data_IF_158848195943
#
_entry.id   IF_158848195943
#
_cell.length_a   1.000
_cell.length_b   1.000
_cell.length_c   1.000
_cell.angle_alpha   90.00
_cell.angle_beta   90.00
_cell.angle_gamma   90.00
#
_symmetry.space_group_name_H-M   'P 1'
#
loop_
_entity.id
_entity.type
_entity.pdbx_description
1 polymer ?
#
# COMPACT_ATOMS: atom_id res chain seq x y z
N UNK A 1 -2.88 1.47 18.93
CA UNK A 1 -3.16 2.81 19.03
C UNK A 1 -4.45 2.77 19.70
N UNK A 2 -5.38 3.59 20.80
CA UNK A 2 -6.19 3.34 21.17
C UNK A 2 -7.41 4.12 21.04
N UNK A 3 -8.41 3.33 20.54
CA UNK A 3 -9.49 3.61 19.76
C UNK A 3 -10.44 5.08 19.75
N UNK A 4 -9.93 5.56 21.02
CA UNK A 4 -10.15 7.00 21.14
C UNK A 4 -9.38 8.17 20.12
N UNK A 5 -8.33 7.71 20.21
CA UNK A 5 -7.41 8.22 19.23
C UNK A 5 -7.90 8.04 17.82
N UNK A 6 -8.52 6.99 16.94
CA UNK A 6 -8.77 6.76 16.24
C UNK A 6 -10.13 7.46 15.72
N UNK A 7 -11.07 7.62 16.47
CA UNK A 7 -12.35 8.19 16.30
C UNK A 7 -11.74 9.98 16.44
N UNK A 8 -11.07 10.32 17.26
CA UNK A 8 -10.36 11.42 17.23
C UNK A 8 -9.95 11.92 15.29
N UNK A 9 -9.24 11.24 15.12
CA UNK A 9 -8.41 11.12 13.70
C UNK A 9 -9.19 11.06 12.66
N UNK A 10 -10.54 10.24 12.86
CA UNK A 10 -11.50 10.31 11.85
C UNK A 10 -12.46 11.63 11.93
N UNK A 11 -12.69 12.20 13.34
CA UNK A 11 -13.38 13.13 13.12
C UNK A 11 -12.30 14.61 12.74
N UNK A 12 -11.83 14.91 12.79
CA UNK A 12 -10.39 15.41 11.49
C UNK A 12 -10.29 15.45 10.79
N UNK A 13 -10.30 14.16 9.88
CA UNK A 13 -10.52 13.76 8.21
C UNK A 13 -11.87 13.55 7.90
N UNK A 14 -12.93 14.53 8.82
CA UNK A 14 -14.69 13.85 8.50
C UNK A 14 -14.71 14.79 6.71
N UNK A 15 -14.02 15.90 6.58
CA UNK A 15 -13.79 16.48 5.45
C UNK A 15 -13.43 15.63 4.01
N UNK A 16 -12.39 14.97 4.38
CA UNK A 16 -11.50 13.77 3.20
C UNK A 16 -12.75 13.06 3.10
N UNK A 17 -14.17 12.98 3.56
CA UNK A 17 -14.27 11.83 2.72
C UNK A 17 -15.02 11.67 1.15
N UNK A 18 -15.16 10.43 0.39
CA UNK A 18 -15.75 10.62 -0.49
C UNK A 18 -15.48 11.05 -1.80
N UNK A 19 -14.04 11.24 -1.77
CA UNK A 19 -13.46 12.19 -3.10
C UNK A 19 -13.66 13.51 -2.52
N UNK A 20 -14.21 14.34 -1.77
CA UNK A 20 -14.37 15.77 -1.56
C UNK A 20 -12.98 16.46 -1.82
N UNK A 21 -13.53 17.64 -2.71
CA UNK A 21 -12.28 18.61 -3.02
C UNK A 21 -10.93 17.86 -4.08
N UNK A 22 -11.32 16.48 -4.67
CA UNK A 22 -10.76 15.98 -5.68
C UNK A 22 -11.56 16.64 -6.95
N UNK A 23 -10.28 17.05 -7.82
CA UNK A 23 -10.94 17.45 -8.95
C UNK A 23 -9.72 16.62 -9.81
N UNK A 24 -9.48 15.62 -10.13
CA UNK A 24 -9.28 15.01 -10.89
C UNK A 24 -9.82 13.30 -11.05
N UNK A 25 -10.19 13.20 -12.51
CA UNK A 25 -11.32 12.28 -12.86
C UNK A 25 -10.53 10.89 -12.21
N UNK A 26 -9.60 11.24 -12.44
CA UNK A 26 -8.86 9.23 -12.19
C UNK A 26 -8.69 9.02 -10.74
N UNK A 27 -8.40 10.10 -10.04
CA UNK A 27 -8.53 10.05 -8.66
C UNK A 27 -9.39 10.22 -7.59
N UNK A 28 -10.11 10.80 -8.12
CA UNK A 28 -12.05 10.97 -7.58
C UNK A 28 -12.40 9.68 -7.88
N UNK A 29 -12.22 8.80 -9.46
CA UNK A 29 -12.49 7.51 -9.32
C UNK A 29 -11.57 6.57 -8.44
N UNK A 30 -10.67 6.65 -8.44
CA UNK A 30 -10.13 5.94 -7.04
C UNK A 30 -10.50 5.57 -5.91
N UNK A 31 -10.25 6.94 -5.60
CA UNK A 31 -11.20 7.19 -4.35
C UNK A 31 -13.02 6.48 -3.90
N UNK A 32 -13.20 6.73 -4.67
CA UNK A 32 -15.35 6.46 -4.50
C UNK A 32 -15.30 5.31 -4.83
N UNK A 33 -15.09 4.47 -6.20
CA UNK A 33 -14.69 3.48 -6.81
C UNK A 33 -13.77 2.22 -6.54
N UNK A 34 -12.57 2.44 -5.59
CA UNK A 34 -11.60 1.40 -4.92
C UNK A 34 -11.76 1.56 -3.78
N UNK A 35 -11.29 2.78 -3.10
CA UNK A 35 -10.78 2.84 -1.71
C UNK A 35 -12.28 2.62 -1.03
N UNK A 36 -13.37 3.20 -1.21
CA UNK A 36 -14.36 2.97 -0.31
C UNK A 36 -15.92 1.78 -1.11
N UNK A 37 -15.05 1.37 -2.05
CA UNK A 37 -16.40 -0.09 -2.50
C UNK A 37 -16.31 -1.00 -1.17
N UNK A 38 -17.69 -1.43 -1.37
CA UNK A 38 -17.78 -2.17 -0.59
C UNK A 38 -18.68 -3.38 -0.44
N UNK A 39 -18.68 -3.40 -1.94
CA UNK A 39 -19.37 -4.97 -3.02
C UNK A 39 -18.22 -6.36 -2.22
N UNK A 40 -19.27 -7.43 -1.72
CA UNK A 40 -18.58 -8.70 -1.38
C UNK A 40 -17.76 -9.01 -2.48
N UNK A 41 -16.45 -9.24 -2.89
CA UNK A 41 -15.90 -10.35 -3.88
C UNK A 41 -15.68 -11.44 -3.25
N UNK A 42 -16.08 -12.59 -4.09
CA UNK A 42 -16.07 -13.98 -3.66
C UNK A 42 -14.92 -14.26 -2.88
N UNK A 43 -13.71 -13.82 -3.34
CA UNK A 43 -12.40 -14.20 -2.71
C UNK A 43 -12.21 -13.79 -1.49
N UNK A 44 -13.06 -12.95 -0.77
CA UNK A 44 -13.41 -12.46 0.79
C UNK A 44 -13.79 -13.49 1.46
N UNK A 45 -14.52 -14.23 1.77
CA UNK A 45 -15.04 -15.43 2.10
C UNK A 45 -13.95 -16.10 2.10
N UNK A 46 -13.53 -16.97 1.02
CA UNK A 46 -12.10 -17.98 0.76
C UNK A 46 -11.11 -17.53 1.83
N UNK A 47 -10.58 -15.95 1.69
CA UNK A 47 -9.51 -15.87 2.10
C UNK A 47 -10.03 -15.34 3.88
N UNK A 48 -10.82 -15.34 4.21
CA UNK A 48 -11.85 -15.01 5.88
C UNK A 48 -11.83 -16.57 6.65
N UNK A 49 -12.10 -18.14 5.17
CA UNK A 49 -12.15 -19.13 6.26
C UNK A 49 -10.64 -19.46 6.16
N UNK A 50 -9.57 -18.89 4.82
CA UNK A 50 -8.41 -19.83 5.79
C UNK A 50 -7.60 -19.13 6.06
N UNK A 51 -7.75 -18.17 6.55
CA UNK A 51 -7.39 -17.22 7.84
C UNK A 51 -7.09 -18.24 9.05
N UNK A 52 -5.99 -19.26 8.84
CA UNK A 52 -5.85 -20.16 9.51
C UNK A 52 -4.63 -19.81 11.27
N UNK A 53 -4.02 -18.09 10.74
CA UNK A 53 -3.06 -18.42 12.24
C UNK A 53 -3.93 -17.70 13.23
N UNK A 54 -2.92 -18.17 14.11
CA UNK A 54 -3.05 -17.95 15.65
C UNK A 54 -2.57 -16.62 16.06
N UNK A 55 -1.89 -16.27 15.07
CA UNK A 55 -1.63 -14.56 15.12
C UNK A 55 -2.60 -13.31 14.68
N UNK A 56 -2.66 -12.30 15.79
CA UNK A 56 -2.91 -11.21 14.82
C UNK A 56 -2.96 -10.86 13.95
N UNK A 57 -3.62 -10.17 13.14
CA UNK A 57 -3.28 -9.75 11.49
C UNK A 57 -3.02 -8.38 11.87
N UNK A 58 -1.71 -8.47 11.00
CA UNK A 58 -1.15 -7.43 11.22
C UNK A 58 -2.33 -5.85 10.48
N UNK A 59 -2.71 -5.83 9.41
CA UNK A 59 -3.72 -4.71 9.08
C UNK A 59 -4.81 -5.67 9.80
N UNK A 60 -5.74 -4.66 9.69
CA UNK A 60 -7.70 -4.59 9.80
C UNK A 60 -7.96 -5.18 8.43
N UNK A 61 -8.92 -6.47 8.38
CA UNK A 61 -9.89 -6.87 7.29
C UNK A 61 -9.86 -5.96 6.28
N UNK A 62 -10.25 -4.61 6.65
CA UNK A 62 -10.56 -3.74 5.72
C UNK A 62 -9.41 -2.86 5.12
N UNK A 63 -8.35 -2.81 5.55
CA UNK A 63 -7.00 -2.74 4.86
C UNK A 63 -6.81 -4.00 4.21
N UNK A 64 -6.93 -5.17 4.60
CA UNK A 64 -6.50 -6.04 3.54
C UNK A 64 -7.39 -6.66 2.04
N UNK A 65 -9.08 -6.21 2.39
CA UNK A 65 -9.75 -6.00 1.30
C UNK A 65 -9.23 -4.88 0.31
N UNK A 66 -9.13 -3.55 0.77
CA UNK A 66 -8.38 -2.35 -0.15
C UNK A 66 -7.35 -2.68 -0.86
N UNK A 67 -6.28 -3.41 0.22
CA UNK A 67 -5.01 -4.21 -1.06
C UNK A 67 -5.08 -4.77 -2.20
N UNK A 68 -6.47 -5.89 -1.83
CA UNK A 68 -7.03 -6.62 -3.03
C UNK A 68 -7.42 -5.90 -4.06
N UNK A 69 -8.57 -4.58 -4.04
CA UNK A 69 -8.87 -3.97 -4.63
C UNK A 69 -8.03 -3.40 -4.87
N UNK A 70 -6.50 -2.81 -4.61
CA UNK A 70 -6.07 -1.87 -5.63
C UNK A 70 -4.92 -2.64 -6.52
N UNK A 71 -5.09 -4.12 -6.48
CA UNK A 71 -4.29 -4.97 -7.26
C UNK A 71 -5.32 -5.07 -8.25
N UNK A 72 -6.27 -5.60 -8.22
CA UNK A 72 -7.52 -5.84 -9.08
C UNK A 72 -7.75 -4.69 -10.12
N UNK A 73 -7.60 -3.25 -9.51
CA UNK A 73 -7.65 -1.87 -10.02
C UNK A 73 -6.36 -1.46 -11.21
N UNK A 74 -5.35 -1.92 -10.66
CA UNK A 74 -4.12 -1.57 -11.30
C UNK A 74 -3.46 -2.64 -12.18
N UNK A 75 -3.99 -3.70 -12.02
CA UNK A 75 -4.07 -4.99 -12.64
C UNK A 75 -2.39 -4.98 -13.09
N UNK A 76 -1.18 -4.98 -12.01
CA UNK A 76 0.02 -5.59 -11.89
C UNK A 76 0.52 -6.81 -12.71
N UNK A 77 2.07 -6.71 -13.76
CA UNK A 77 1.86 -8.05 -13.75
C UNK A 77 3.49 -8.95 -13.09
N UNK A 78 3.93 -7.68 -12.39
CA UNK A 78 4.87 -7.62 -11.15
C UNK A 78 4.79 -7.15 -9.82
N UNK A 79 4.34 -7.72 -8.80
CA UNK A 79 4.78 -7.32 -7.48
C UNK A 79 5.50 -8.03 -6.34
N UNK A 80 6.17 -6.68 -5.80
CA UNK A 80 6.86 -7.23 -4.47
C UNK A 80 6.26 -6.82 -3.12
N UNK A 81 5.55 -7.40 -1.85
CA UNK A 81 5.52 -7.59 -0.79
C UNK A 81 7.09 -7.28 0.01
N UNK A 82 7.42 -6.49 0.81
CA UNK A 82 8.53 -6.53 1.64
C UNK A 82 8.17 -5.90 3.27
N UNK A 83 8.37 -7.36 3.84
CA UNK A 83 8.30 -6.88 5.44
C UNK A 83 7.53 -7.84 6.05
N UNK A 84 7.53 -7.98 7.68
CA UNK A 84 7.13 -8.92 8.79
C UNK A 84 5.92 -9.07 9.07
N UNK A 85 4.75 -9.87 8.53
CA UNK A 85 3.49 -9.59 8.54
C UNK A 85 3.35 -11.41 8.75
N UNK A 86 1.94 -11.68 9.00
CA UNK A 86 1.65 -13.15 9.46
C UNK A 86 1.32 -13.44 8.09
N UNK A 87 1.59 -12.68 6.96
CA UNK A 87 1.27 -12.53 5.62
C UNK A 87 -0.32 -13.10 5.22
N UNK A 88 -1.23 -12.61 5.66
CA UNK A 88 -2.56 -11.92 5.22
C UNK A 88 -2.95 -11.31 4.36
N UNK A 89 -2.02 -10.13 4.67
CA UNK A 89 -1.81 -8.85 3.01
C UNK A 89 -1.38 -9.46 2.34
N UNK A 90 -0.39 -10.27 1.59
CA UNK A 90 0.31 -11.08 0.80
C UNK A 90 -0.78 -11.82 0.38
N UNK A 91 -1.58 -13.14 0.75
CA UNK A 91 -2.95 -13.42 0.30
C UNK A 91 -4.09 -13.19 0.00
N UNK A 92 -4.07 -11.89 0.45
CA UNK A 92 -4.90 -10.83 -0.37
C UNK A 92 -4.81 -10.30 -1.72
N UNK A 93 -3.32 -9.33 -1.32
CA UNK A 93 -2.86 -9.20 -2.56
C UNK A 93 -2.72 -10.19 -4.16
N UNK A 94 -1.94 -11.09 -3.91
CA UNK A 94 -2.12 -12.20 -4.14
C UNK A 94 -3.08 -12.95 -4.78
N UNK A 95 -4.40 -13.82 -4.40
CA UNK A 95 -5.41 -13.80 -4.74
C UNK A 95 -6.13 -12.88 -5.78
N UNK A 96 -6.10 -11.41 -5.90
CA UNK A 96 -6.81 -10.61 -6.75
C UNK A 96 -6.40 -10.61 -7.50
N UNK A 97 -5.37 -11.52 -8.61
CA UNK A 97 -4.81 -11.83 -9.72
C UNK A 97 -3.73 -12.83 -9.98
N UNK A 98 -3.94 -14.43 -10.49
CA UNK A 98 -3.53 -14.86 -10.38
C UNK A 98 -2.30 -15.22 -11.92
N UNK A 99 -2.25 -14.27 -12.17
CA UNK A 99 -1.38 -14.21 -13.74
C UNK A 99 -0.13 -13.42 -13.35
N UNK A 100 -0.13 -12.84 -11.98
CA UNK A 100 1.00 -12.04 -11.52
C UNK A 100 2.10 -12.66 -11.21
N UNK A 101 3.67 -12.20 -11.32
CA UNK A 101 5.02 -12.81 -10.67
C UNK A 101 4.68 -12.07 -9.23
N UNK A 102 4.08 -12.94 -8.31
CA UNK A 102 3.99 -12.08 -7.01
C UNK A 102 5.22 -12.43 -5.79
N UNK A 103 5.83 -12.07 -5.38
CA UNK A 103 7.14 -12.05 -4.30
C UNK A 103 6.57 -11.73 -2.91
N UNK A 104 7.18 -12.32 -1.96
CA UNK A 104 6.89 -11.63 -0.26
C UNK A 104 8.12 -11.95 0.08
N UNK A 105 8.83 -11.30 0.78
CA UNK A 105 10.10 -11.04 1.07
C UNK A 105 9.94 -11.13 2.78
N UNK A 106 9.94 -11.90 3.19
CA UNK A 106 9.70 -12.03 4.80
C UNK A 106 11.20 -12.46 5.24
N UNK A 107 12.13 -11.25 6.07
CA UNK A 107 12.90 -11.34 6.86
C UNK A 107 13.79 -10.39 8.37
N UNK A 108 13.78 -11.34 8.87
CA UNK A 108 14.59 -10.83 10.28
C UNK A 108 15.43 -9.40 10.23
N UNK A 109 16.23 -9.98 9.37
CA UNK A 109 17.33 -9.58 9.00
C UNK A 109 17.78 -8.64 7.75
N UNK A 110 18.50 -6.89 7.94
CA UNK A 110 18.01 -6.36 7.30
C UNK A 110 18.93 -6.73 6.01
N UNK A 111 20.21 -6.89 6.04
CA UNK A 111 20.82 -7.41 4.84
C UNK A 111 20.59 -8.38 3.75
N UNK A 112 20.09 -9.86 4.52
CA UNK A 112 19.65 -10.66 3.56
C UNK A 112 18.47 -9.75 3.00
N UNK A 113 17.69 -9.24 3.34
CA UNK A 113 15.93 -9.08 3.25
C UNK A 113 16.18 -7.76 2.10
N UNK A 114 17.43 -7.09 1.87
CA UNK A 114 17.87 -5.80 0.96
C UNK A 114 18.61 -7.00 -0.01
N UNK A 115 19.29 -7.63 0.19
CA UNK A 115 20.02 -8.59 -1.19
C UNK A 115 19.08 -9.59 -1.73
N UNK A 116 17.78 -10.04 -0.95
CA UNK A 116 17.03 -10.74 -1.98
C UNK A 116 16.15 -9.77 -2.71
N UNK A 117 16.04 -8.52 -2.03
CA UNK A 117 14.81 -7.70 -2.58
C UNK A 117 16.15 -7.32 -3.94
N UNK A 118 17.13 -6.86 -4.09
CA UNK A 118 18.11 -6.24 -5.45
C UNK A 118 18.00 -7.55 -5.87
N UNK A 119 18.08 -9.07 -5.60
CA UNK A 119 17.84 -9.72 -6.64
C UNK A 119 16.80 -9.86 -7.70
N UNK A 120 15.88 -9.88 -6.40
CA UNK A 120 14.07 -9.82 -7.40
C UNK A 120 13.84 -8.84 -8.17
N UNK A 121 14.43 -7.64 -7.82
CA UNK A 121 14.10 -6.27 -8.63
C UNK A 121 14.95 -6.68 -9.53
N UNK A 122 16.37 -6.99 -10.17
CA UNK A 122 17.25 -7.44 -11.18
C UNK A 122 16.59 -8.48 -12.05
N UNK A 123 15.96 -9.61 -11.20
CA UNK A 123 15.33 -10.19 -12.15
C UNK A 123 14.59 -9.92 -12.79
N UNK A 124 13.10 -9.01 -12.10
CA UNK A 124 12.13 -8.34 -12.66
C UNK A 124 11.80 -7.34 -13.93
N UNK A 125 13.22 -6.74 -13.23
CA UNK A 125 13.82 -5.69 -14.56
C UNK A 125 13.39 -4.42 -13.89
N UNK A 126 11.67 -4.44 -13.85
CA UNK A 126 10.28 -3.54 -13.60
C UNK A 126 9.68 -3.75 -12.84
N UNK A 127 8.98 -3.36 -11.56
CA UNK A 127 8.19 -3.81 -10.41
C UNK A 127 6.47 -2.66 -10.46
N UNK A 128 5.45 -3.06 -11.12
CA UNK A 128 4.11 -2.62 -10.95
C UNK A 128 3.46 -2.64 -9.74
N UNK A 129 4.01 -3.78 -8.61
CA UNK A 129 3.53 -2.82 -7.23
C UNK A 129 4.52 -3.54 -6.45
N UNK A 130 4.34 -2.16 -5.54
CA UNK A 130 5.29 -2.92 -4.37
C UNK A 130 4.62 -2.08 -3.26
N UNK A 131 4.23 -3.30 -1.92
CA UNK A 131 4.02 -3.39 -0.74
C UNK A 131 5.11 -3.01 0.12
N UNK A 132 5.14 -2.19 0.97
CA UNK A 132 5.99 -2.03 1.83
C UNK A 132 5.81 -2.27 3.28
N UNK A 133 5.14 -3.20 3.35
CA UNK A 133 4.53 -3.96 4.71
C UNK A 133 5.34 -3.36 5.89
N UNK A 134 4.93 -3.56 7.31
CA UNK A 134 5.57 -3.57 8.46
C UNK A 134 7.15 -4.39 7.94
N UNK A 135 7.97 -3.36 8.21
CA UNK A 135 9.67 -3.47 8.35
C UNK A 135 10.62 -1.98 8.90
N UNK A 136 11.49 -2.79 9.51
CA UNK A 136 12.18 -1.49 10.20
C UNK A 136 12.83 -0.78 8.93
N UNK A 137 13.06 -1.59 7.49
CA UNK A 137 13.93 -0.99 7.01
C UNK A 137 13.29 -0.29 5.63
N UNK A 138 12.05 0.15 5.89
CA UNK A 138 11.35 0.66 4.83
C UNK A 138 11.93 1.98 4.01
N UNK A 139 12.87 2.75 4.48
CA UNK A 139 13.75 3.23 3.88
C UNK A 139 14.28 3.17 2.60
N UNK A 140 15.09 2.44 3.03
CA UNK A 140 16.63 1.39 2.09
C UNK A 140 15.52 0.57 1.09
N UNK A 141 14.22 -0.36 1.57
CA UNK A 141 13.44 -0.91 0.59
C UNK A 141 13.26 -0.16 -0.66
N UNK A 142 12.22 1.02 -0.34
CA UNK A 142 12.16 2.55 -1.00
C UNK A 142 12.85 2.66 -2.03
N UNK A 143 13.90 3.00 -1.49
CA UNK A 143 15.21 3.72 -2.52
C UNK A 143 16.04 2.94 -3.55
N UNK A 144 15.92 1.49 -2.67
CA UNK A 144 16.41 0.23 -3.60
C UNK A 144 15.49 -0.05 -4.81
N UNK A 145 14.02 0.00 -4.45
CA UNK A 145 13.30 -0.43 -5.24
C UNK A 145 13.29 0.91 -6.32
N UNK A 146 13.55 1.86 -6.07
CA UNK A 146 13.01 3.08 -6.71
C UNK A 146 13.29 3.06 -7.87
N UNK A 147 14.75 2.31 -8.64
CA UNK A 147 15.02 2.84 -10.32
C UNK A 147 14.23 1.96 -11.01
N UNK A 148 13.43 0.63 -10.52
CA UNK A 148 12.98 -0.16 -11.34
C UNK A 148 11.26 0.12 -11.24
N UNK A 149 11.07 1.49 -10.30
CA UNK A 149 9.44 1.80 -10.29
C UNK A 149 9.11 2.49 -12.21
N UNK A 150 7.89 2.46 -12.44
CA UNK A 150 8.26 3.33 -13.55
C UNK A 150 6.24 4.42 -13.43
N UNK A 151 6.19 4.75 -14.40
CA UNK A 151 5.50 5.66 -14.36
C UNK A 151 3.68 5.07 -13.76
N UNK A 152 3.27 4.05 -14.52
CA UNK A 152 2.33 3.01 -14.07
C UNK A 152 2.54 2.40 -12.55
N UNK A 153 3.74 2.95 -11.91
CA UNK A 153 3.99 1.38 -10.85
C UNK A 153 3.00 1.86 -9.72
N UNK A 154 2.59 1.37 -8.64
CA UNK A 154 1.81 1.61 -7.77
C UNK A 154 2.94 1.39 -6.53
N UNK A 155 3.13 2.27 -5.40
CA UNK A 155 3.75 1.82 -4.58
C UNK A 155 2.96 2.07 -3.05
N UNK A 156 2.63 0.73 -2.00
CA UNK A 156 1.87 1.01 -1.13
C UNK A 156 2.64 0.94 0.50
N UNK A 157 2.56 1.94 0.80
CA UNK A 157 3.35 2.02 2.43
C UNK A 157 2.61 1.69 3.34
N UNK A 158 2.84 0.88 3.81
CA UNK A 158 2.00 0.73 5.50
C UNK A 158 2.42 0.97 6.57
N UNK A 159 1.33 1.56 7.42
CA UNK A 159 2.08 2.02 9.19
C UNK A 159 2.29 3.06 8.83
N UNK A 160 2.27 4.40 8.03
CA UNK A 160 2.74 5.80 7.93
C UNK A 160 2.11 6.57 9.11
N UNK A 161 1.78 6.46 9.85
CA UNK A 161 1.54 6.82 11.59
C UNK A 161 1.82 6.09 12.86
N UNK A 162 1.95 4.81 12.80
CA UNK A 162 2.35 4.41 14.14
C UNK A 162 3.82 4.70 14.59
N UNK A 163 4.95 5.23 13.97
CA UNK A 163 5.35 6.26 14.81
C UNK A 163 6.13 7.97 14.03
N UNK A 164 6.94 8.33 15.02
CA UNK A 164 7.25 9.98 14.45
C UNK A 164 7.91 9.72 13.36
N UNK A 165 8.92 8.95 13.56
CA UNK A 165 9.83 8.19 12.06
C UNK A 165 8.49 8.37 11.40
N UNK A 166 8.09 7.26 11.09
CA UNK A 166 7.04 7.01 9.82
C UNK A 166 6.32 7.98 9.10
N UNK A 167 5.65 8.61 10.43
CA UNK A 167 5.06 9.82 9.91
C UNK A 167 5.96 11.19 9.09
N UNK A 168 7.18 11.77 9.87
CA UNK A 168 8.16 12.40 8.97
C UNK A 168 8.57 11.52 7.72
N UNK A 169 8.93 10.45 7.42
CA UNK A 169 9.27 10.02 6.26
C UNK A 169 8.44 10.02 5.38
N UNK A 170 7.17 9.80 5.81
CA UNK A 170 5.62 10.02 4.82
C UNK A 170 5.62 11.34 4.39
N UNK A 171 6.04 12.33 5.22
CA UNK A 171 5.86 13.80 4.58
C UNK A 171 6.76 13.81 3.95
N UNK A 172 7.83 13.30 3.74
CA UNK A 172 9.14 13.58 3.37
C UNK A 172 9.11 13.18 1.71
N UNK A 173 8.77 11.74 1.33
CA UNK A 173 7.73 10.87 0.59
C UNK A 173 6.91 12.06 -0.26
N UNK A 174 5.96 12.22 0.48
CA UNK A 174 4.86 13.34 -0.39
C UNK A 174 5.30 14.53 -0.81
N UNK A 175 6.71 14.81 0.01
CA UNK A 175 7.32 16.65 -0.88
C UNK A 175 8.02 15.97 -1.98
N UNK A 176 8.60 14.86 -2.19
CA UNK A 176 9.80 14.21 -3.20
C UNK A 176 8.93 14.58 -3.94
N UNK A 177 10.33 14.66 -5.23
CA UNK A 177 9.52 15.48 -6.61
C UNK A 177 9.22 13.91 -7.37
N UNK A 178 10.20 13.08 -6.93
CA UNK A 178 9.71 11.61 -7.78
C UNK A 178 8.45 11.11 -7.95
N UNK A 179 8.03 11.31 -6.56
CA UNK A 179 6.54 11.09 -6.21
C UNK A 179 5.43 12.58 -6.61
N UNK A 180 4.78 11.73 -7.59
CA UNK A 180 3.27 12.83 -8.33
C UNK A 180 2.42 12.71 -7.64
N UNK A 181 1.72 11.70 -7.37
CA UNK A 181 0.37 11.87 -6.62
C UNK A 181 0.63 10.94 -5.52
N UNK A 182 0.08 11.48 -4.10
CA UNK A 182 0.17 10.78 -3.01
C UNK A 182 -1.71 10.36 -2.42
N UNK A 183 -1.98 9.18 -1.71
CA UNK A 183 -3.08 9.16 -0.96
C UNK A 183 -2.85 8.85 0.16
N UNK A 184 -2.75 9.62 1.59
CA UNK A 184 -3.18 8.82 2.71
C UNK A 184 -3.87 8.29 3.26
N UNK A 185 -4.06 7.19 3.40
CA UNK A 185 -5.32 6.52 3.82
C UNK A 185 -5.49 6.38 5.35
N UNK A 186 -4.49 6.83 5.68
CA UNK A 186 -4.33 6.76 7.52
C UNK A 186 -3.40 5.30 8.03
N UNK A 187 -4.07 3.98 7.60
CA UNK A 187 -3.36 3.32 7.83
C UNK A 187 -2.09 2.77 7.17
N UNK A 188 -2.45 2.73 6.04
CA UNK A 188 -1.87 2.93 4.61
C UNK A 188 -1.59 4.17 3.90
N UNK A 189 -0.12 4.65 3.36
CA UNK A 189 0.28 5.17 2.30
C UNK A 189 0.21 4.59 0.76
N UNK A 190 -0.50 5.58 -0.05
CA UNK A 190 -0.39 5.00 -1.78
C UNK A 190 0.72 6.35 -2.54
N UNK A 191 1.30 5.39 -3.48
CA UNK A 191 2.37 6.54 -3.90
C UNK A 191 1.90 6.40 -5.62
N UNK A 192 2.08 7.13 -6.58
CA UNK A 192 2.33 7.12 -8.20
C UNK A 192 3.29 7.82 -8.73
N UNK A 193 3.58 7.70 -9.24
CA UNK A 193 4.67 7.91 -10.53
C UNK A 193 5.02 9.22 -11.86
N UNK A 194 3.44 9.29 -12.36
CA UNK A 194 2.97 9.65 -13.35
C UNK A 194 3.93 10.76 -13.83
N UNK A 195 4.71 11.07 -14.28
CA UNK A 195 5.55 12.06 -14.59
C UNK A 195 4.82 13.07 -16.00
N UNK A 196 3.77 12.55 -16.21
CA UNK A 196 3.37 14.01 -16.80
C UNK A 196 2.31 14.67 -16.12
N UNK A 197 2.10 13.94 -14.92
CA UNK A 197 0.67 14.20 -13.70
C UNK A 197 1.43 15.49 -12.91
N UNK A 198 0.65 16.42 -12.78
CA UNK A 198 1.00 17.41 -11.82
C UNK A 198 1.10 16.94 -10.59
N UNK A 199 2.19 17.58 -9.74
CA UNK A 199 1.91 16.99 -7.68
C UNK A 199 0.80 17.07 -7.13
N UNK A 200 0.43 16.08 -6.62
CA UNK A 200 -1.21 16.39 -5.93
C UNK A 200 -1.05 15.20 -4.67
N UNK A 201 -1.37 15.40 -3.60
CA UNK A 201 -1.08 14.93 -2.08
C UNK A 201 -2.87 14.92 -1.69
N UNK A 202 -3.52 13.58 -1.65
CA UNK A 202 -4.75 13.62 -1.46
C UNK A 202 -4.55 12.75 0.19
N UNK A 203 -5.07 13.49 1.25
CA UNK A 203 -5.84 12.72 2.24
C UNK A 203 -7.27 12.29 2.27
N UNK A 204 -7.30 10.97 3.00
CA UNK A 204 -8.53 10.24 2.61
C UNK A 204 -9.22 9.25 3.64
N UNK A 205 -10.04 9.33 4.35
CA UNK A 205 -10.95 9.61 5.80
C UNK A 205 -11.35 7.90 5.15
N UNK A 206 -10.03 7.44 5.53
CA UNK A 206 -10.23 5.52 5.14
C UNK A 206 -10.00 5.05 6.49
N UNK A 207 -10.70 4.81 7.62
CA UNK A 207 -10.81 3.98 8.77
C UNK A 207 -11.80 2.61 9.03
#
# INVERSE_FOLDING_TARGET
MLLAQRIWNWCRRFRYRCGYGVHSPSDFFLITSVVYEDLPYYAYERLKMSSSSKSLPHYREKVNKLLFRLVNYFRPMSLIEVGEGNGDAFRYISSARTSMVSVSLKGEEKDETLHRLEMELKRLEKVDFLHIAFTPYYKEVFELAFPYLHDESCVVVGDIYTSNERKTWWKELTNDERVRISFDLYDIGLLRFEKKRFKQNYKVNFF
#
